data_IF_975807816408
#
_entry.id   IF_975807816408
#
_cell.length_a   1.000
_cell.length_b   1.000
_cell.length_c   1.000
_cell.angle_alpha   90.00
_cell.angle_beta   90.00
_cell.angle_gamma   90.00
#
_symmetry.space_group_name_H-M   'P 1'
#
loop_
_entity.id
_entity.type
_entity.pdbx_description
1 polymer ?
#
# COMPACT_ATOMS: atom_id res chain seq x y z
N UNK A 1 -31.68 -4.78 -21.82
CA UNK A 1 -30.67 -3.46 -22.68
C UNK A 1 -30.17 -4.14 -23.71
N UNK A 2 -30.19 -3.44 -24.95
CA UNK A 2 -30.12 -3.63 -25.73
C UNK A 2 -28.23 -4.22 -26.51
N UNK A 3 -28.41 -4.38 -27.17
CA UNK A 3 -26.80 -4.30 -27.49
C UNK A 3 -26.15 -2.88 -27.75
N UNK A 4 -27.00 -1.94 -28.68
CA UNK A 4 -26.50 -0.49 -28.69
C UNK A 4 -26.49 0.19 -27.02
N UNK A 5 -27.17 -0.30 -26.02
CA UNK A 5 -27.25 0.76 -24.66
C UNK A 5 -25.74 -0.25 -24.41
N UNK A 6 -25.62 -1.49 -24.00
CA UNK A 6 -24.18 -2.14 -23.70
C UNK A 6 -22.96 -1.68 -24.08
N UNK A 7 -23.18 -1.55 -25.60
CA UNK A 7 -21.69 -0.38 -26.45
C UNK A 7 -21.63 0.61 -25.94
N UNK A 8 -22.58 1.62 -25.51
CA UNK A 8 -22.56 2.82 -25.27
C UNK A 8 -21.95 2.65 -23.90
N UNK A 9 -22.22 2.18 -22.94
CA UNK A 9 -21.86 2.22 -21.27
C UNK A 9 -20.30 1.72 -21.32
N UNK A 10 -19.78 0.71 -22.12
CA UNK A 10 -18.26 0.34 -22.53
C UNK A 10 -17.78 1.58 -23.11
N UNK A 11 -17.93 2.23 -24.12
CA UNK A 11 -17.65 3.22 -24.37
C UNK A 11 -17.51 4.65 -23.41
N UNK A 12 -18.58 4.52 -22.28
CA UNK A 12 -18.51 5.71 -21.38
C UNK A 12 -17.20 5.48 -20.54
N UNK A 13 -17.22 4.10 -20.25
CA UNK A 13 -15.93 3.12 -19.32
C UNK A 13 -14.58 3.18 -19.95
N UNK A 14 -14.60 3.04 -21.14
CA UNK A 14 -13.38 3.48 -21.90
C UNK A 14 -12.94 4.48 -22.09
N UNK A 15 -13.82 5.60 -22.52
CA UNK A 15 -13.18 6.68 -22.20
C UNK A 15 -13.14 7.68 -20.69
N UNK A 16 -13.82 7.42 -19.62
CA UNK A 16 -13.64 7.66 -18.47
C UNK A 16 -11.72 6.84 -18.23
N UNK A 17 -11.70 5.86 -18.18
CA UNK A 17 -10.28 5.23 -18.42
C UNK A 17 -9.13 5.63 -18.39
N UNK A 18 -9.20 6.26 -19.67
CA UNK A 18 -8.64 7.07 -20.66
C UNK A 18 -8.21 8.31 -20.22
N UNK A 19 -9.14 8.94 -19.72
CA UNK A 19 -8.79 10.18 -18.96
C UNK A 19 -8.36 10.20 -17.72
N UNK A 20 -8.24 9.34 -16.77
CA UNK A 20 -8.10 8.69 -15.43
C UNK A 20 -6.78 8.54 -15.49
N UNK A 21 -6.45 7.78 -16.56
CA UNK A 21 -4.90 7.63 -17.49
C UNK A 21 -3.79 9.47 -17.85
N UNK A 22 -4.60 10.13 -18.03
CA UNK A 22 -3.97 11.35 -18.65
C UNK A 22 -4.08 11.99 -17.72
N UNK A 23 -4.54 12.07 -17.06
CA UNK A 23 -4.25 13.01 -15.65
C UNK A 23 -3.53 12.28 -14.44
N UNK A 24 -2.92 11.00 -15.00
CA UNK A 24 -2.02 10.68 -14.06
C UNK A 24 -0.53 10.42 -14.84
N UNK A 25 -0.72 11.00 -15.95
CA UNK A 25 0.49 10.64 -17.25
C UNK A 25 1.87 11.30 -16.23
N UNK A 26 1.60 12.24 -15.99
CA UNK A 26 3.16 13.23 -14.73
C UNK A 26 3.42 11.66 -13.73
N UNK A 27 2.82 10.75 -13.15
CA UNK A 27 2.80 10.08 -12.44
C UNK A 27 3.84 8.85 -13.13
N UNK A 28 2.98 8.64 -13.95
CA UNK A 28 3.42 7.54 -15.12
C UNK A 28 5.05 7.61 -15.60
N UNK A 29 5.25 9.35 -15.80
CA UNK A 29 6.83 9.62 -16.44
C UNK A 29 8.04 9.19 -15.15
N UNK A 30 6.94 9.78 -14.21
CA UNK A 30 8.43 9.25 -12.71
C UNK A 30 8.53 7.96 -12.57
N UNK A 31 7.58 6.44 -13.02
CA UNK A 31 7.76 5.37 -13.29
C UNK A 31 8.83 5.14 -13.85
N UNK A 32 9.22 3.65 -13.15
CA UNK A 32 10.48 2.98 -14.01
C UNK A 32 10.24 2.86 -14.81
N UNK A 33 10.90 2.67 -16.33
CA UNK A 33 10.22 2.45 -17.89
C UNK A 33 10.21 1.01 -17.74
N UNK A 34 10.59 0.06 -17.02
CA UNK A 34 10.25 -1.97 -17.12
C UNK A 34 9.05 -1.32 -16.22
N UNK A 35 8.49 -0.73 -15.46
CA UNK A 35 6.98 -1.28 -14.54
C UNK A 35 5.90 -0.26 -14.77
N UNK A 36 6.29 0.90 -16.30
CA UNK A 36 5.82 2.20 -16.68
C UNK A 36 4.52 0.96 -17.03
N UNK A 37 4.35 0.30 -17.99
CA UNK A 37 3.29 -0.15 -18.88
C UNK A 37 2.89 -1.18 -17.72
N UNK A 38 3.12 -1.76 -16.61
CA UNK A 38 2.39 -2.43 -15.65
C UNK A 38 1.62 -1.38 -14.63
N UNK A 39 2.24 0.00 -14.41
CA UNK A 39 1.61 1.29 -13.60
C UNK A 39 0.51 1.88 -14.32
N UNK A 40 0.47 1.35 -15.55
CA UNK A 40 -0.51 2.32 -16.89
C UNK A 40 -1.69 1.31 -16.40
N UNK A 41 -1.69 -0.17 -16.64
CA UNK A 41 -2.54 -1.09 -16.06
C UNK A 41 -3.11 -0.76 -14.51
N UNK A 42 -2.09 -0.76 -13.74
CA UNK A 42 -3.06 -0.33 -12.04
C UNK A 42 -3.97 1.01 -12.48
N UNK A 43 -3.68 1.81 -13.19
CA UNK A 43 -4.40 3.14 -12.90
C UNK A 43 -5.77 3.09 -13.59
N UNK A 44 -5.75 1.96 -14.97
CA UNK A 44 -6.98 1.76 -15.75
C UNK A 44 -7.59 0.22 -14.37
N UNK A 45 -6.68 -0.28 -14.33
CA UNK A 45 -7.71 -0.93 -13.18
C UNK A 45 -8.25 0.07 -11.62
N UNK A 46 -7.57 0.92 -11.25
CA UNK A 46 -8.58 1.44 -10.27
C UNK A 46 -9.57 2.31 -10.87
N UNK A 47 -9.39 3.20 -11.97
CA UNK A 47 -10.29 3.57 -12.79
C UNK A 47 -11.70 2.80 -12.41
N UNK A 48 -11.83 1.08 -13.16
CA UNK A 48 -12.57 0.49 -13.28
C UNK A 48 -13.26 0.31 -12.28
N UNK A 49 -12.03 0.13 -11.13
CA UNK A 49 -12.97 -0.53 -9.62
C UNK A 49 -13.58 0.81 -8.86
N UNK A 50 -13.02 1.97 -9.70
CA UNK A 50 -13.93 3.50 -9.03
C UNK A 50 -15.04 3.36 -8.80
N UNK A 51 -15.90 2.47 -10.33
CA UNK A 51 -17.54 2.82 -10.31
C UNK A 51 -18.40 1.56 -10.61
N UNK A 52 -19.37 1.72 -9.71
CA UNK A 52 -20.23 0.26 -9.79
C UNK A 52 -20.29 -0.22 -11.06
N UNK A 53 -19.93 -1.57 -11.53
CA UNK A 53 -20.43 -1.65 -12.66
C UNK A 53 -20.87 -3.13 -12.70
N UNK A 54 -22.11 -3.60 -11.54
CA UNK A 54 -22.60 -4.59 -11.34
C UNK A 54 -23.54 -4.86 -12.16
N UNK A 55 -24.26 -4.02 -12.88
CA UNK A 55 -25.45 -3.92 -13.79
C UNK A 55 -24.32 -4.44 -15.33
N UNK A 56 -23.77 -3.13 -15.35
CA UNK A 56 -23.04 -4.14 -17.06
C UNK A 56 -22.66 -5.04 -16.77
N UNK A 57 -21.93 -5.92 -15.73
CA UNK A 57 -21.46 -7.20 -15.88
C UNK A 57 -22.55 -8.17 -16.09
N UNK A 58 -23.36 -7.52 -15.48
CA UNK A 58 -24.73 -8.80 -15.50
C UNK A 58 -25.31 -8.75 -17.28
N UNK A 59 -25.29 -7.39 -17.49
CA UNK A 59 -25.69 -7.25 -19.07
C UNK A 59 -24.72 -8.35 -19.83
N UNK A 60 -23.14 -7.53 -19.73
CA UNK A 60 -22.66 -8.68 -20.42
C UNK A 60 -22.70 -9.99 -20.38
N UNK A 61 -22.84 -10.68 -19.33
CA UNK A 61 -22.98 -12.03 -19.47
C UNK A 61 -24.54 -12.46 -19.67
N UNK A 62 -25.38 -11.52 -19.45
CA UNK A 62 -26.73 -12.53 -20.39
C UNK A 62 -26.64 -12.32 -21.86
N UNK A 63 -25.73 -11.80 -22.50
CA UNK A 63 -25.41 -11.93 -24.16
C UNK A 63 -23.91 -12.99 -24.03
N UNK A 64 -23.83 -13.49 -23.39
CA UNK A 64 -22.21 -13.89 -23.26
C UNK A 64 -21.13 -14.05 -23.69
N UNK A 65 -20.88 -12.68 -23.06
CA UNK A 65 -19.36 -11.52 -23.26
C UNK A 65 -19.00 -12.24 -21.65
N UNK A 66 -17.98 -12.26 -21.72
CA UNK A 66 -17.21 -12.19 -20.86
C UNK A 66 -17.28 -11.00 -19.68
N UNK A 67 -17.39 -11.49 -18.15
CA UNK A 67 -17.68 -10.06 -17.69
C UNK A 67 -16.12 -9.24 -17.72
N UNK A 68 -16.04 -8.17 -17.17
CA UNK A 68 -14.87 -7.09 -17.00
C UNK A 68 -14.39 -7.93 -16.04
N UNK A 69 -14.83 -8.57 -15.01
CA UNK A 69 -14.19 -9.06 -13.73
C UNK A 69 -12.51 -9.98 -13.50
N UNK A 70 -12.28 -10.00 -14.53
CA UNK A 70 -11.27 -10.99 -14.72
C UNK A 70 -10.09 -10.40 -16.08
N UNK A 71 -10.72 -9.18 -16.56
CA UNK A 71 -9.67 -8.00 -16.95
C UNK A 71 -8.63 -7.42 -16.52
N UNK A 72 -8.38 -7.63 -14.97
CA UNK A 72 -7.56 -7.01 -14.18
C UNK A 72 -5.74 -7.03 -14.35
N UNK A 73 -5.20 -8.29 -15.55
CA UNK A 73 -4.28 -8.38 -15.97
C UNK A 73 -3.69 -7.15 -17.43
N UNK A 74 -5.49 -7.14 -17.63
CA UNK A 74 -4.84 -5.99 -18.88
C UNK A 74 -6.53 -5.45 -19.66
N UNK A 75 -6.47 -4.32 -18.68
CA UNK A 75 -8.14 -3.69 -18.77
C UNK A 75 -8.33 -3.32 -19.94
N UNK A 76 -7.71 -2.52 -20.21
CA UNK A 76 -8.18 -1.39 -21.86
C UNK A 76 -8.25 -2.54 -22.63
N UNK A 77 -7.09 -3.71 -22.90
CA UNK A 77 -7.22 -4.01 -23.70
C UNK A 77 -8.20 -4.96 -23.89
N UNK A 78 -8.57 -5.43 -23.29
CA UNK A 78 -9.98 -6.45 -23.05
C UNK A 78 -11.87 -5.50 -23.49
N UNK A 79 -11.43 -3.99 -22.86
CA UNK A 79 -12.56 -3.04 -23.00
C UNK A 79 -12.44 -3.38 -24.62
N UNK A 80 -11.15 -2.96 -24.91
CA UNK A 80 -11.38 -2.73 -26.49
C UNK A 80 -11.70 -3.88 -26.77
N UNK A 81 -11.33 -5.13 -26.70
CA UNK A 81 -11.76 -6.43 -27.56
C UNK A 81 -13.18 -6.45 -27.26
N UNK A 82 -14.11 -6.50 -26.41
CA UNK A 82 -15.37 -6.54 -26.37
C UNK A 82 -16.13 -5.32 -26.88
N UNK A 83 -15.47 -4.23 -27.06
CA UNK A 83 -16.07 -2.80 -27.82
C UNK A 83 -15.63 -3.52 -29.24
N UNK A 84 -15.03 -3.86 -30.05
CA UNK A 84 -14.68 -4.75 -30.89
C UNK A 84 -15.48 -5.51 -31.88
N UNK A 85 -16.30 -6.57 -30.76
CA UNK A 85 -17.14 -7.58 -30.78
C UNK A 85 -18.52 -7.00 -31.38
N UNK A 86 -18.35 -5.99 -30.37
CA UNK A 86 -20.28 -5.20 -30.27
C UNK A 86 -20.45 -4.52 -31.58
N UNK A 87 -18.99 -3.96 -32.03
CA UNK A 87 -19.17 -2.85 -33.28
C UNK A 87 -19.77 -3.74 -34.43
N UNK A 88 -20.94 -2.80 -35.00
CA UNK A 88 -21.54 -3.30 -36.42
C UNK A 88 -20.43 -3.61 -37.35
N UNK A 89 -19.56 -2.72 -37.87
CA UNK A 89 -18.25 -3.02 -38.73
C UNK A 89 -17.59 -4.49 -38.44
N UNK A 90 -18.39 -5.71 -38.11
CA UNK A 90 -16.69 -6.54 -38.15
C UNK A 90 -16.36 -6.71 -39.23
N UNK A 91 -15.12 -5.81 -39.03
CA UNK A 91 -13.57 -6.13 -39.44
C UNK A 91 -13.00 -7.25 -39.10
N UNK A 92 -12.94 -8.72 -39.91
CA UNK A 92 -11.98 -9.47 -39.15
C UNK A 92 -10.59 -9.51 -38.36
N UNK A 93 -10.34 -8.03 -38.28
CA UNK A 93 -9.24 -7.92 -38.10
C UNK A 93 -9.10 -7.36 -36.09
N UNK A 94 -8.67 -8.28 -35.81
CA UNK A 94 -8.52 -8.68 -33.90
C UNK A 94 -7.45 -6.94 -33.46
N UNK A 95 -8.31 -6.35 -32.71
CA UNK A 95 -7.28 -5.09 -32.38
C UNK A 95 -6.22 -5.77 -31.95
N UNK A 96 -5.61 -5.02 -32.08
CA UNK A 96 -3.65 -4.69 -31.19
C UNK A 96 -3.87 -4.71 -30.62
N UNK A 97 -3.30 -5.78 -29.54
CA UNK A 97 -3.36 -5.27 -27.74
C UNK A 97 -2.35 -4.06 -27.91
N UNK A 98 -3.22 -3.13 -27.04
CA UNK A 98 -2.24 -1.87 -26.27
C UNK A 98 -0.66 -2.20 -25.74
N UNK A 99 -1.00 -3.44 -24.78
CA UNK A 99 0.12 -3.73 -23.95
C UNK A 99 0.70 -5.11 -24.69
N UNK A 100 2.13 -4.61 -25.16
CA UNK A 100 2.57 -6.06 -25.64
C UNK A 100 3.19 -7.67 -24.97
N UNK A 101 2.40 -6.99 -23.26
CA UNK A 101 3.60 -7.80 -22.39
C UNK A 101 2.65 -9.01 -21.73
N UNK A 102 3.16 -9.82 -21.96
CA UNK A 102 2.31 -11.14 -21.53
C UNK A 102 2.04 -11.37 -19.56
N UNK A 103 1.03 -10.64 -19.00
CA UNK A 103 1.55 -11.00 -17.75
C UNK A 103 1.91 -11.87 -16.63
N UNK A 104 1.44 -13.19 -17.05
CA UNK A 104 2.11 -14.41 -16.37
C UNK A 104 3.08 -14.64 -16.51
N UNK A 105 4.24 -14.15 -18.03
CA UNK A 105 5.04 -14.42 -18.34
C UNK A 105 6.10 -13.26 -17.42
N UNK A 106 5.76 -12.07 -17.10
CA UNK A 106 6.49 -10.88 -16.42
C UNK A 106 6.18 -11.17 -15.24
N UNK A 107 5.26 -11.64 -14.88
CA UNK A 107 5.01 -12.18 -13.24
C UNK A 107 6.07 -13.01 -12.96
N UNK A 108 6.04 -14.27 -13.81
CA UNK A 108 7.07 -14.81 -13.60
C UNK A 108 8.73 -14.87 -13.54
N UNK A 109 8.99 -13.73 -14.70
CA UNK A 109 10.23 -13.34 -15.09
C UNK A 109 10.39 -12.38 -13.35
N UNK A 110 9.36 -11.74 -13.04
CA UNK A 110 9.85 -10.41 -11.81
C UNK A 110 9.95 -11.77 -10.75
N UNK A 111 9.45 -12.68 -10.51
CA UNK A 111 9.27 -13.47 -9.13
C UNK A 111 10.35 -14.30 -9.63
N UNK A 112 11.26 -14.81 -10.19
CA UNK A 112 12.14 -15.52 -10.75
C UNK A 112 13.75 -14.29 -10.05
N UNK A 113 13.45 -13.29 -10.87
CA UNK A 113 14.23 -12.20 -10.42
C UNK A 113 14.28 -11.82 -8.83
N UNK A 114 13.16 -11.46 -7.75
CA UNK A 114 13.03 -11.16 -6.70
C UNK A 114 13.61 -12.34 -5.80
N UNK A 115 12.90 -13.76 -5.72
CA UNK A 115 13.29 -14.69 -5.28
C UNK A 115 13.73 -16.10 -5.33
N UNK A 116 14.58 -15.96 -6.85
CA UNK A 116 15.47 -17.42 -7.21
C UNK A 116 14.49 -17.65 -8.35
N UNK A 117 15.23 -18.10 -9.13
CA UNK A 117 14.44 -19.56 -10.13
C UNK A 117 13.79 -20.46 -9.67
N UNK A 118 12.66 -21.33 -9.57
CA UNK A 118 12.64 -22.56 -9.41
C UNK A 118 11.40 -23.89 -10.59
N UNK A 119 12.54 -24.77 -10.91
CA UNK A 119 12.08 -25.72 -11.84
C UNK A 119 10.66 -26.16 -11.75
N UNK A 120 10.19 -26.01 -10.65
CA UNK A 120 8.90 -26.46 -10.36
C UNK A 120 7.65 -25.62 -10.16
N UNK A 121 6.36 -26.15 -9.84
CA UNK A 121 5.45 -25.31 -10.06
C UNK A 121 5.18 -25.08 -8.78
N UNK A 122 5.56 -25.63 -7.28
CA UNK A 122 5.99 -24.94 -6.14
C UNK A 122 6.07 -23.42 -5.78
N UNK A 123 4.86 -22.94 -5.04
CA UNK A 123 5.22 -21.91 -4.75
C UNK A 123 6.26 -21.54 -4.01
N UNK A 124 6.84 -19.74 -3.94
CA UNK A 124 8.30 -19.99 -2.83
C UNK A 124 7.24 -19.78 -1.61
N UNK A 125 8.41 -20.35 -0.51
CA UNK A 125 7.92 -20.40 0.72
C UNK A 125 8.85 -19.31 1.39
N UNK A 126 8.04 -18.10 1.93
CA UNK A 126 8.92 -17.17 2.46
C UNK A 126 8.30 -17.19 3.82
N UNK A 127 9.42 -17.50 4.86
CA UNK A 127 9.47 -16.81 6.50
C UNK A 127 9.91 -15.49 6.70
N UNK A 128 8.90 -15.28 7.97
CA UNK A 128 9.62 -14.06 8.47
C UNK A 128 10.37 -14.34 9.56
N UNK A 129 11.75 -13.85 9.90
CA UNK A 129 12.56 -14.04 10.98
C UNK A 129 12.55 -13.14 11.96
N UNK A 130 12.63 -13.61 13.01
CA UNK A 130 12.16 -12.55 14.50
C UNK A 130 13.48 -13.06 15.34
N UNK A 131 14.21 -12.19 16.41
CA UNK A 131 14.69 -12.54 17.80
C UNK A 131 14.21 -13.50 18.38
N UNK A 132 12.65 -13.42 18.74
CA UNK A 132 11.98 -14.19 18.92
C UNK A 132 11.74 -15.79 19.08
N UNK A 133 12.40 -16.13 18.05
CA UNK A 133 12.67 -17.70 17.30
C UNK A 133 14.06 -18.16 18.17
N UNK A 134 13.93 -19.31 18.23
CA UNK A 134 15.72 -20.03 18.34
C UNK A 134 16.62 -19.52 17.24
N UNK A 135 16.66 -19.37 16.20
CA UNK A 135 17.14 -18.95 14.98
C UNK A 135 18.49 -19.77 15.08
N UNK A 136 18.23 -21.24 15.30
CA UNK A 136 19.88 -21.89 15.19
C UNK A 136 19.75 -22.31 14.15
N UNK A 137 20.99 -23.08 13.68
CA UNK A 137 21.42 -23.35 12.40
C UNK A 137 20.65 -24.86 12.17
N UNK A 138 20.36 -25.70 12.92
CA UNK A 138 19.44 -27.13 12.94
C UNK A 138 17.60 -26.63 12.45
N UNK A 139 17.20 -25.30 12.84
CA UNK A 139 15.85 -25.76 12.97
C UNK A 139 16.18 -24.66 11.50
N UNK A 140 16.85 -23.56 11.32
CA UNK A 140 16.95 -23.30 9.56
C UNK A 140 17.27 -24.28 8.58
N UNK A 141 18.34 -24.87 8.95
CA UNK A 141 18.16 -26.32 7.75
C UNK A 141 16.52 -27.11 7.65
N UNK A 142 15.93 -27.36 9.34
CA UNK A 142 14.66 -27.80 9.07
C UNK A 142 13.73 -27.24 7.83
N UNK A 143 13.78 -26.22 8.06
CA UNK A 143 13.11 -25.32 7.15
C UNK A 143 13.03 -25.22 5.77
N UNK A 144 15.03 -25.40 5.79
CA UNK A 144 15.48 -24.84 4.25
C UNK A 144 15.02 -26.42 3.32
N UNK A 145 15.10 -27.62 4.24
CA UNK A 145 14.76 -29.31 3.62
C UNK A 145 12.59 -29.38 3.25
N UNK A 146 11.71 -28.45 4.68
CA UNK A 146 10.69 -28.23 4.09
C UNK A 146 10.29 -27.35 3.31
N UNK A 147 11.18 -26.84 2.46
CA UNK A 147 10.85 -26.13 1.41
C UNK A 147 11.09 -24.68 1.41
N UNK A 148 11.37 -23.87 2.86
CA UNK A 148 11.71 -22.37 2.51
C UNK A 148 12.37 -21.99 1.27
N UNK A 149 12.48 -21.04 0.89
CA UNK A 149 13.16 -20.72 -0.14
C UNK A 149 13.67 -19.08 -0.10
N UNK A 150 12.50 -18.43 0.55
CA UNK A 150 12.88 -16.73 1.01
C UNK A 150 13.01 -17.13 2.43
N UNK A 151 13.62 -15.70 3.44
CA UNK A 151 13.54 -15.36 4.57
C UNK A 151 13.22 -13.93 4.06
N UNK A 152 12.83 -13.40 5.28
CA UNK A 152 11.89 -11.86 5.30
C UNK A 152 12.09 -11.56 6.67
N UNK A 153 13.31 -10.50 6.43
CA UNK A 153 13.59 -9.66 7.68
C UNK A 153 12.63 -8.48 7.61
N UNK A 154 11.83 -8.26 8.19
CA UNK A 154 11.45 -6.95 8.91
C UNK A 154 11.98 -5.85 10.09
N UNK A 155 12.46 -5.04 9.12
CA UNK A 155 13.41 -3.76 9.42
C UNK A 155 12.72 -3.34 10.29
N UNK A 156 11.32 -3.25 10.68
CA UNK A 156 10.88 -2.27 11.51
C UNK A 156 10.69 -3.04 13.11
N UNK A 157 11.37 -3.98 13.16
CA UNK A 157 11.39 -4.65 14.43
C UNK A 157 12.90 -5.41 14.26
N UNK A 158 13.22 -5.71 15.22
CA UNK A 158 14.96 -6.20 16.07
C UNK A 158 16.15 -5.16 15.27
N UNK A 159 17.30 -5.40 15.34
CA UNK A 159 18.17 -4.58 15.28
C UNK A 159 19.60 -5.39 14.23
N UNK A 160 20.02 -4.20 13.55
CA UNK A 160 21.22 -4.96 13.00
C UNK A 160 22.01 -6.45 13.50
N UNK A 161 22.29 -6.38 14.47
CA UNK A 161 22.53 -7.07 15.74
C UNK A 161 22.12 -8.53 15.36
N UNK A 162 20.72 -8.45 15.41
CA UNK A 162 19.88 -9.75 16.07
C UNK A 162 19.99 -10.08 14.32
N UNK A 163 19.36 -9.36 13.23
CA UNK A 163 19.55 -9.60 11.83
C UNK A 163 21.19 -9.89 11.49
N UNK A 164 22.01 -9.93 11.56
CA UNK A 164 23.38 -10.57 11.25
C UNK A 164 23.44 -11.66 12.15
N UNK A 165 23.25 -12.35 13.16
CA UNK A 165 22.95 -13.18 13.87
C UNK A 165 21.63 -14.31 12.89
N UNK A 166 20.83 -14.21 12.73
CA UNK A 166 20.03 -14.51 11.88
C UNK A 166 20.69 -15.28 11.02
N UNK A 167 21.47 -14.34 10.29
CA UNK A 167 22.16 -14.90 9.02
C UNK A 167 22.89 -15.47 8.80
N UNK A 168 23.72 -15.47 10.14
CA UNK A 168 25.28 -16.28 9.99
C UNK A 168 24.63 -17.92 10.48
N UNK A 169 23.78 -17.68 11.06
CA UNK A 169 23.11 -19.39 11.33
C UNK A 169 22.06 -19.65 10.23
N UNK A 170 21.70 -19.13 9.45
CA UNK A 170 20.79 -19.37 8.12
C UNK A 170 22.38 -19.68 7.09
N UNK A 171 23.30 -19.26 6.90
CA UNK A 171 24.10 -19.31 6.35
C UNK A 171 25.13 -20.93 6.52
N UNK A 172 25.22 -21.11 7.82
CA UNK A 172 25.71 -22.21 8.24
C UNK A 172 24.49 -23.59 7.93
N UNK A 173 22.99 -23.25 8.06
CA UNK A 173 22.39 -24.19 7.44
C UNK A 173 22.12 -24.57 6.17
N UNK A 174 22.31 -23.25 4.97
CA UNK A 174 22.41 -23.53 3.88
C UNK A 174 23.71 -24.41 3.42
N UNK A 175 24.80 -24.31 3.85
CA UNK A 175 25.76 -24.87 3.44
C UNK A 175 26.14 -26.49 3.71
N UNK A 176 25.45 -26.87 5.27
CA UNK A 176 24.56 -28.12 6.05
C UNK A 176 23.51 -28.39 4.94
N UNK A 177 22.91 -28.16 4.21
CA UNK A 177 21.69 -28.55 3.70
C UNK A 177 22.03 -28.71 1.96
N UNK A 178 23.09 -28.11 1.77
CA UNK A 178 22.85 -27.64 -0.23
C UNK A 178 22.07 -26.80 -0.36
N UNK A 179 20.67 -26.63 0.14
CA UNK A 179 19.96 -25.74 -0.39
C UNK A 179 19.93 -24.10 -0.11
N UNK A 180 19.66 -23.13 -1.05
CA UNK A 180 19.83 -21.93 -1.14
C UNK A 180 18.28 -21.15 -1.05
N UNK A 181 18.31 -20.05 -0.52
CA UNK A 181 17.78 -19.58 0.57
C UNK A 181 18.07 -17.74 -0.31
N UNK A 182 17.30 -17.08 -0.75
CA UNK A 182 17.32 -15.57 -0.75
C UNK A 182 16.86 -15.13 0.15
N UNK A 183 17.29 -13.60 0.62
CA UNK A 183 16.81 -12.99 1.92
C UNK A 183 16.39 -11.81 1.59
N UNK A 184 15.31 -11.35 1.95
CA UNK A 184 14.53 -10.07 1.80
C UNK A 184 14.36 -9.19 2.90
N UNK A 185 14.74 -8.19 2.43
CA UNK A 185 14.55 -7.35 3.43
C UNK A 185 13.30 -6.25 3.39
N UNK A 186 12.76 -6.47 4.06
CA UNK A 186 11.64 -5.80 4.21
C UNK A 186 11.68 -4.42 5.25
N UNK A 187 11.82 -3.50 4.82
CA UNK A 187 12.07 -2.10 4.89
C UNK A 187 10.83 -1.45 5.62
N UNK A 188 10.53 -0.94 6.57
CA UNK A 188 9.43 -0.30 8.03
C UNK A 188 8.69 0.46 6.57
N UNK A 189 9.05 0.96 5.75
CA UNK A 189 8.38 2.35 5.44
C UNK A 189 8.78 3.54 5.95
N UNK A 190 7.79 4.27 5.68
CA UNK A 190 7.29 5.67 6.53
C UNK A 190 6.68 5.41 7.49
N UNK A 191 6.84 5.17 8.79
CA UNK A 191 5.62 5.28 9.27
C UNK A 191 5.26 6.27 10.38
N UNK A 192 4.33 7.06 10.30
CA UNK A 192 4.21 8.14 11.07
C UNK A 192 3.78 7.68 12.53
N UNK A 193 4.51 7.86 13.45
CA UNK A 193 4.11 7.93 14.68
C UNK A 193 4.49 9.12 15.92
N UNK A 194 3.40 9.25 16.61
CA UNK A 194 3.29 10.08 18.06
C UNK A 194 4.47 9.85 18.11
N UNK A 195 5.38 11.29 18.67
CA UNK A 195 6.52 11.72 19.37
C UNK A 195 6.49 11.89 20.92
N UNK A 196 5.51 13.18 21.20
CA UNK A 196 5.34 13.65 22.38
C UNK A 196 3.89 13.91 22.46
N UNK A 197 3.43 13.88 23.48
CA UNK A 197 1.84 14.57 23.86
C UNK A 197 2.23 15.41 25.00
N UNK A 198 0.99 15.98 25.10
CA UNK A 198 1.01 17.47 25.83
C UNK A 198 -0.60 17.84 26.34
N UNK A 199 -0.34 17.18 28.06
CA UNK A 199 -1.96 18.12 27.79
C UNK A 199 -2.15 19.37 28.57
N UNK A 200 -3.22 19.82 28.43
CA UNK A 200 -4.11 20.88 28.62
C UNK A 200 -3.21 22.33 29.24
N UNK A 201 -1.98 21.82 29.96
CA UNK A 201 -1.14 22.88 31.49
C UNK A 201 0.21 22.68 30.20
N UNK A 202 0.15 21.97 29.16
CA UNK A 202 1.31 21.37 28.56
C UNK A 202 2.22 20.88 28.91
N UNK A 203 2.19 20.42 30.02
CA UNK A 203 3.24 19.22 30.48
C UNK A 203 3.19 18.11 29.66
N UNK A 204 4.86 17.66 29.58
CA UNK A 204 4.43 16.20 29.08
C UNK A 204 3.91 15.24 29.59
N UNK A 205 3.28 14.14 28.99
CA UNK A 205 2.65 13.16 29.41
C UNK A 205 2.81 12.15 28.89
N UNK A 206 2.67 10.87 29.22
CA UNK A 206 3.43 9.53 28.84
C UNK A 206 2.12 8.80 28.36
N UNK A 207 0.74 9.90 28.08
CA UNK A 207 -0.48 9.27 27.88
C UNK A 207 -0.96 10.39 28.14
N UNK A 208 -2.32 10.38 26.68
CA UNK A 208 -3.84 11.31 27.06
C UNK A 208 -4.58 10.64 26.64
N UNK A 209 -5.45 11.04 27.73
CA UNK A 209 -7.19 10.11 27.61
C UNK A 209 -7.61 11.08 26.36
N UNK A 210 -8.27 10.25 25.49
CA UNK A 210 -9.42 10.58 24.71
C UNK A 210 -10.77 10.18 24.57
N UNK A 211 -11.82 10.57 24.08
CA UNK A 211 -13.04 10.14 23.75
C UNK A 211 -13.80 10.88 22.70
N UNK A 212 -14.42 10.60 21.89
CA UNK A 212 -15.41 11.25 20.81
C UNK A 212 -15.93 12.69 21.83
N UNK A 213 -15.88 13.78 20.64
CA UNK A 213 -16.12 15.18 20.83
C UNK A 213 -14.81 15.97 21.36
N UNK A 214 -13.77 15.42 21.74
CA UNK A 214 -12.32 15.82 22.68
C UNK A 214 -11.89 16.62 21.16
N UNK A 215 -11.11 17.69 21.21
CA UNK A 215 -10.42 17.89 20.47
C UNK A 215 -9.32 18.33 20.41
N UNK A 216 -8.39 18.34 19.67
CA UNK A 216 -6.50 18.18 20.01
C UNK A 216 -5.83 18.71 18.96
N UNK A 217 -4.49 18.84 19.04
CA UNK A 217 -3.71 19.82 18.26
C UNK A 217 -2.76 18.79 18.00
N UNK A 218 -2.34 18.53 16.85
CA UNK A 218 -1.34 17.79 16.07
C UNK A 218 -0.08 19.43 15.54
N UNK A 219 0.86 19.40 16.15
CA UNK A 219 2.05 20.33 15.69
C UNK A 219 2.96 19.64 15.46
N UNK A 220 3.03 20.81 14.33
CA UNK A 220 5.08 20.60 13.83
C UNK A 220 5.80 20.60 14.41
N UNK A 221 6.01 21.41 15.32
CA UNK A 221 6.91 22.23 16.21
C UNK A 221 6.41 21.82 17.47
N UNK A 222 7.38 21.83 18.99
CA UNK A 222 6.84 22.26 20.19
C UNK A 222 5.75 23.78 20.07
N UNK A 223 4.90 23.34 20.50
CA UNK A 223 4.01 24.79 20.36
C UNK A 223 3.91 25.53 21.46
N UNK A 224 4.06 26.90 20.79
CA UNK A 224 4.28 28.12 22.24
C UNK A 224 2.80 28.93 22.04
N UNK A 225 1.87 29.30 21.58
CA UNK A 225 0.52 30.32 21.79
C UNK A 225 -0.70 29.84 21.35
N UNK A 226 -1.84 29.27 21.81
CA UNK A 226 -3.42 29.20 21.87
C UNK A 226 -3.65 28.36 22.28
N UNK A 227 -5.16 28.84 22.26
CA UNK A 227 -6.05 27.17 23.02
C UNK A 227 -6.20 25.93 22.61
N UNK A 228 -6.03 25.13 23.19
CA UNK A 228 -6.68 24.17 23.32
C UNK A 228 -7.14 23.18 24.30
N UNK A 229 -8.74 22.32 23.89
CA UNK A 229 -9.29 21.92 23.92
C UNK A 229 -9.15 20.59 24.33
N UNK A 230 -7.76 20.12 25.42
CA UNK A 230 -7.42 18.66 25.91
C UNK A 230 -6.37 18.68 26.25
N UNK A 231 -5.42 18.87 24.94
CA UNK A 231 -4.23 18.80 24.73
C UNK A 231 -3.36 18.98 23.23
N UNK A 232 -1.89 18.64 22.87
CA UNK A 232 -1.68 18.30 21.85
C UNK A 232 -0.11 17.54 21.69
N UNK A 233 -0.03 17.17 20.56
CA UNK A 233 0.94 16.22 20.29
C UNK A 233 1.80 16.39 19.16
N UNK A 234 2.80 15.95 19.10
CA UNK A 234 3.89 16.05 18.25
C UNK A 234 4.07 14.55 17.15
N UNK A 235 4.33 14.87 15.59
CA UNK A 235 4.33 13.22 14.72
C UNK A 235 5.86 13.12 14.23
N UNK A 236 6.25 12.03 14.08
CA UNK A 236 7.34 11.72 13.39
C UNK A 236 7.13 10.70 12.25
N UNK A 237 7.72 11.18 10.61
CA UNK A 237 8.28 12.34 10.57
C UNK A 237 8.08 13.64 10.20
N UNK A 238 8.50 14.75 10.68
CA UNK A 238 7.48 16.10 10.42
C UNK A 238 6.77 16.49 9.30
N UNK A 239 7.50 15.61 7.93
CA UNK A 239 6.65 16.24 6.72
C UNK A 239 5.48 15.20 6.72
N UNK A 240 4.99 14.38 7.54
CA UNK A 240 3.48 13.78 7.55
C UNK A 240 2.35 14.91 7.27
N UNK A 241 2.75 16.08 7.53
CA UNK A 241 1.46 16.86 7.57
C UNK A 241 1.11 17.54 5.84
N UNK A 242 1.97 17.28 5.28
CA UNK A 242 1.59 17.67 3.71
C UNK A 242 0.31 17.13 2.90
N UNK A 243 -0.66 17.91 2.62
CA UNK A 243 -1.42 17.59 1.76
C UNK A 243 -2.63 17.20 2.79
N UNK A 244 -2.84 18.03 3.76
CA UNK A 244 -3.92 17.46 4.69
C UNK A 244 -5.06 18.81 4.77
N UNK A 245 -6.03 18.33 4.69
CA UNK A 245 -7.59 19.08 4.03
C UNK A 245 -8.26 19.11 5.51
N UNK A 246 -9.25 20.12 5.59
CA UNK A 246 -10.56 19.78 6.31
C UNK A 246 -11.35 19.05 5.83
N UNK A 247 -12.02 17.91 7.02
CA UNK A 247 -12.74 17.18 6.87
C UNK A 247 -11.75 16.01 6.52
N UNK A 248 -10.67 15.72 6.72
CA UNK A 248 -9.87 14.19 6.34
C UNK A 248 -9.94 13.83 7.29
N UNK A 249 -10.20 12.39 7.67
CA UNK A 249 -9.42 11.45 8.64
C UNK A 249 -8.72 10.82 9.19
N UNK A 250 -7.95 11.09 10.51
CA UNK A 250 -6.77 10.32 10.84
C UNK A 250 -7.03 9.60 11.57
N UNK A 251 -6.09 8.17 11.50
CA UNK A 251 -6.43 7.54 12.33
C UNK A 251 -5.22 7.18 13.54
N UNK A 252 -5.28 7.24 14.73
CA UNK A 252 -4.11 6.44 15.40
C UNK A 252 -4.65 4.90 16.53
N UNK A 253 -3.37 4.59 16.81
CA UNK A 253 -3.20 3.45 17.31
C UNK A 253 -3.94 2.04 16.64
N UNK A 254 -3.68 2.00 15.17
CA UNK A 254 -4.14 0.99 14.51
C UNK A 254 -5.74 1.22 14.36
N UNK A 255 -6.21 2.04 14.15
CA UNK A 255 -7.47 2.44 14.08
C UNK A 255 -8.52 2.42 15.49
N UNK A 256 -8.25 2.21 15.93
CA UNK A 256 -8.77 2.19 17.57
C UNK A 256 -8.90 3.53 18.22
N UNK A 257 -8.69 4.43 17.15
CA UNK A 257 -9.07 6.01 17.51
C UNK A 257 -8.98 6.75 16.25
N UNK A 258 -10.31 7.09 15.95
CA UNK A 258 -10.63 8.24 15.01
C UNK A 258 -10.44 9.66 14.80
N UNK A 259 -9.69 10.23 14.12
CA UNK A 259 -9.99 12.07 14.54
C UNK A 259 -10.90 12.42 13.00
N UNK A 260 -11.02 13.53 13.07
CA UNK A 260 -11.67 14.57 11.70
C UNK A 260 -10.83 15.80 11.96
N UNK A 261 -10.02 16.09 10.41
CA UNK A 261 -9.11 17.71 10.42
C UNK A 261 -10.16 18.40 11.10
N UNK A 262 -10.77 19.38 11.58
CA UNK A 262 -11.35 20.54 11.70
C UNK A 262 -10.95 21.79 10.53
N UNK A 263 -9.21 21.75 11.57
CA UNK A 263 -8.61 23.32 10.82
C UNK A 263 -7.35 22.90 10.63
N UNK A 264 -6.89 23.41 9.69
CA UNK A 264 -5.22 23.37 8.62
C UNK A 264 -4.34 24.55 9.22
N UNK A 265 -3.48 24.69 9.78
CA UNK A 265 -2.70 26.11 9.37
C UNK A 265 -1.18 26.08 8.99
N UNK A 266 -0.06 26.48 9.23
CA UNK A 266 1.13 26.62 9.45
C UNK A 266 1.93 25.95 10.22
N UNK A 267 1.16 25.89 11.21
CA UNK A 267 1.79 25.45 13.17
C UNK A 267 1.51 23.84 12.71
N UNK A 268 0.41 23.29 12.46
CA UNK A 268 0.05 21.87 12.57
C UNK A 268 -1.36 21.92 12.44
N UNK A 269 -2.54 21.10 12.33
CA UNK A 269 -3.36 21.09 12.34
C UNK A 269 -4.41 20.67 13.10
N UNK A 270 -5.52 21.05 13.90
CA UNK A 270 -6.84 20.47 14.90
C UNK A 270 -7.81 19.42 14.16
N UNK A 271 -8.16 19.15 14.92
CA UNK A 271 -8.71 17.40 15.07
C UNK A 271 -9.74 17.35 16.28
N UNK A 272 -10.87 17.38 15.82
CA UNK A 272 -11.70 16.36 16.70
C UNK A 272 -11.96 14.60 16.85
N UNK A 273 -12.33 14.40 17.53
CA UNK A 273 -11.98 12.76 18.06
C UNK A 273 -13.14 12.23 17.49
N UNK A 274 -13.46 11.69 16.58
CA UNK A 274 -14.59 11.06 16.18
C UNK A 274 -15.19 9.37 16.25
N UNK A 275 -13.95 8.84 16.90
CA UNK A 275 -14.48 7.19 17.32
C UNK A 275 -13.28 7.30 18.25
N UNK A 276 -13.77 6.18 19.86
CA UNK A 276 -13.29 5.29 20.14
C UNK A 276 -13.55 3.92 20.47
N UNK A 277 -12.96 2.77 20.43
CA UNK A 277 -13.28 1.53 20.40
C UNK A 277 -14.14 1.38 21.76
N UNK A 278 -13.73 2.07 22.58
CA UNK A 278 -14.36 2.28 24.59
C UNK A 278 -14.27 3.73 24.83
N UNK A 279 -14.93 3.83 25.89
CA UNK A 279 -15.41 5.09 25.98
C UNK A 279 -14.83 6.36 26.26
N UNK A 280 -13.38 5.85 26.59
CA UNK A 280 -11.69 6.53 26.86
C UNK A 280 -10.86 5.61 26.10
N UNK A 281 -10.01 6.18 25.36
CA UNK A 281 -8.42 5.37 25.16
C UNK A 281 -7.50 6.41 25.40
N UNK A 282 -6.31 5.88 25.98
CA UNK A 282 -4.88 6.83 26.12
C UNK A 282 -4.00 6.56 24.79
N UNK A 283 -4.10 7.86 24.21
CA UNK A 283 -3.15 7.89 23.41
C UNK A 283 -1.84 7.97 23.80
N UNK A 284 -0.55 7.14 23.56
CA UNK A 284 0.68 7.29 24.25
C UNK A 284 1.95 7.55 22.64
N UNK A 285 3.13 7.63 23.16
CA UNK A 285 4.08 7.95 22.03
C UNK A 285 4.34 6.81 21.10
N UNK A 286 4.69 6.69 20.30
CA UNK A 286 5.27 5.61 19.07
C UNK A 286 3.71 4.96 18.62
N UNK A 287 2.96 5.48 18.97
CA UNK A 287 1.78 4.72 18.41
C UNK A 287 1.63 5.52 16.98
N UNK A 288 1.41 4.60 16.12
CA UNK A 288 0.70 4.91 14.71
C UNK A 288 -0.04 6.35 14.48
N UNK A 289 0.31 6.56 13.41
CA UNK A 289 -0.91 7.74 13.02
C UNK A 289 -1.21 7.07 11.58
N UNK A 290 -2.41 7.12 10.74
CA UNK A 290 -2.58 6.87 9.77
C UNK A 290 -3.38 7.96 9.09
N UNK A 291 -3.03 8.55 7.73
CA UNK A 291 -4.15 9.59 7.34
C UNK A 291 -4.74 9.01 5.75
N UNK A 292 -5.68 7.74 5.88
CA UNK A 292 -6.39 7.11 4.91
C UNK A 292 -6.74 8.47 3.75
N UNK A 293 -6.21 8.17 2.24
CA UNK A 293 -6.65 9.07 1.06
C UNK A 293 -5.85 9.59 1.12
N UNK A 294 -5.01 10.02 1.52
CA UNK A 294 -3.51 11.35 1.69
C UNK A 294 -2.20 10.44 0.62
N UNK A 295 -1.83 11.62 -0.13
CA UNK A 295 -0.74 10.54 -0.82
C UNK A 295 0.28 11.36 0.01
N UNK A 296 1.59 10.10 0.70
CA UNK A 296 2.07 10.49 1.97
C UNK A 296 3.32 11.25 0.51
N UNK A 297 3.75 12.35 0.45
CA UNK A 297 5.45 12.73 -0.37
C UNK A 297 6.69 12.33 0.94
N UNK A 298 6.81 11.19 0.73
CA UNK A 298 7.74 10.85 1.86
C UNK A 298 9.22 10.41 0.61
N UNK A 299 9.75 10.97 0.50
CA UNK A 299 10.99 10.33 0.09
C UNK A 299 11.63 9.00 0.50
N UNK A 300 11.54 7.97 -0.30
CA UNK A 300 12.00 7.01 -0.18
C UNK A 300 13.61 6.54 -0.18
N UNK A 301 14.32 6.65 1.34
CA UNK A 301 15.61 6.02 0.95
C UNK A 301 16.78 7.14 1.09
N UNK A 302 16.61 7.79 2.59
CA UNK A 302 17.81 8.34 2.49
C UNK A 302 18.94 7.10 3.00
N UNK A 303 20.07 7.95 1.96
CA UNK A 303 21.67 7.46 2.51
C UNK A 303 21.87 7.66 4.13
N UNK A 304 21.72 6.59 4.76
CA UNK A 304 22.68 7.24 6.07
C UNK A 304 23.74 7.22 5.49
N UNK A 305 24.73 8.58 5.22
CA UNK A 305 26.09 8.39 5.39
C UNK A 305 26.35 8.28 6.85
N UNK A 306 27.54 7.31 6.75
CA UNK A 306 28.43 7.38 7.91
C UNK A 306 29.46 8.62 7.62
N UNK A 307 29.71 9.46 8.69
CA UNK A 307 31.03 9.87 8.97
C UNK A 307 31.19 9.15 10.42
#
# INVERSE_FOLDING_TARGET
>A
MDLKGIRAELIELRNYILKVEEQQMRRLERVHPDHRGAAQNLIHYLALRAIDHQLLQEHLTSIGLSSLRNSEARVLDNLNLVLHWLSEDQCNDIPVPVQKVHPARCMKERADALFGHRDTWSPHIMVTLSSQMNNTSSEFADLLLSGMSVVRINCGHDSELEWTEMLESLRLASEETGESCSVYFDLSGPKIRIKELFDKQRSSVKALAVKPGDRLFISKYPYEKGHYVKGYMTVRPKKAFVGLEVGKRILFDDGVVHGEVISVSDEGVEIEITYTDKPSRKLKPEKGVNFPGMGIEIKGGHRQGHQ
#
